data_IF_912864293794
#
_entry.id   IF_912864293794
#
_cell.length_a   1.000
_cell.length_b   1.000
_cell.length_c   1.000
_cell.angle_alpha   90.00
_cell.angle_beta   90.00
_cell.angle_gamma   90.00
#
_symmetry.space_group_name_H-M   'P 1'
#
loop_
_entity.id
_entity.type
_entity.pdbx_description
1 polymer ?
#
# COMPACT_ATOMS: atom_id res chain seq x y z
N UNK A 1 15.71 2.68 -13.32
CA UNK A 1 14.82 2.86 -12.69
C UNK A 1 13.45 3.38 -13.04
N UNK A 2 12.95 3.25 -13.64
CA UNK A 2 11.52 3.82 -13.66
C UNK A 2 11.06 4.28 -12.59
N UNK A 3 10.87 5.68 -12.32
CA UNK A 3 10.76 5.88 -10.74
C UNK A 3 8.99 6.38 -10.98
N UNK A 4 8.35 5.26 -9.88
CA UNK A 4 7.03 4.96 -9.94
C UNK A 4 6.67 6.11 -9.82
N UNK A 5 5.66 6.89 -10.79
CA UNK A 5 4.94 7.97 -10.76
C UNK A 5 3.43 7.80 -9.71
N UNK A 6 3.54 7.81 -8.76
CA UNK A 6 3.10 8.16 -7.59
C UNK A 6 1.47 9.43 -7.90
N UNK A 7 0.86 9.40 -7.65
CA UNK A 7 -0.58 10.52 -7.74
C UNK A 7 -1.06 10.29 -6.62
N UNK A 8 -1.61 11.33 -5.82
CA UNK A 8 -2.34 11.50 -4.83
C UNK A 8 -3.78 12.29 -5.14
N UNK A 9 -4.87 11.55 -5.55
CA UNK A 9 -6.36 11.67 -5.69
C UNK A 9 -6.84 12.49 -4.37
N UNK A 10 -7.26 13.62 -4.39
CA UNK A 10 -8.46 14.05 -3.59
C UNK A 10 -9.48 13.37 -3.22
N UNK A 11 -9.99 12.80 -2.38
CA UNK A 11 -10.66 11.86 -1.80
C UNK A 11 -11.65 12.90 -0.94
N UNK A 12 -11.49 13.82 -0.22
CA UNK A 12 -12.20 15.01 0.55
C UNK A 12 -12.92 14.35 1.99
N UNK A 13 -12.31 13.07 2.67
CA UNK A 13 -12.55 13.00 4.08
C UNK A 13 -11.80 14.01 4.89
N UNK A 14 -12.40 14.19 5.26
CA UNK A 14 -11.46 15.18 6.71
C UNK A 14 -11.25 14.29 7.61
N UNK A 15 -9.75 15.02 7.94
CA UNK A 15 -9.54 14.63 9.83
C UNK A 15 -9.90 14.87 10.92
N UNK A 16 -10.15 14.41 11.98
CA UNK A 16 -10.57 15.32 12.81
C UNK A 16 -9.86 17.14 13.42
N UNK A 17 -10.15 17.91 14.03
CA UNK A 17 -10.16 19.08 14.29
C UNK A 17 -9.13 18.95 15.52
N UNK A 18 -8.09 19.34 15.26
CA UNK A 18 -7.29 19.25 16.84
C UNK A 18 -6.62 20.70 17.01
N UNK A 19 -6.79 21.24 18.47
CA UNK A 19 -6.48 22.49 18.90
C UNK A 19 -7.84 22.74 19.72
N UNK A 20 -8.19 24.35 19.98
CA UNK A 20 -9.04 24.77 20.60
C UNK A 20 -10.28 25.05 19.82
N UNK A 21 -11.04 24.53 18.95
CA UNK A 21 -12.23 23.73 18.46
C UNK A 21 -13.18 25.28 18.58
N UNK A 22 -13.76 25.47 19.94
CA UNK A 22 -14.18 26.55 19.74
C UNK A 22 -14.01 28.22 20.06
N UNK A 23 -12.91 28.47 19.97
CA UNK A 23 -12.24 29.85 19.37
C UNK A 23 -12.14 29.85 17.89
N UNK A 24 -11.88 31.31 17.69
CA UNK A 24 -12.31 31.44 16.17
C UNK A 24 -12.97 31.27 14.45
N UNK A 25 -12.74 31.94 13.76
CA UNK A 25 -13.45 31.69 12.49
C UNK A 25 -12.98 30.23 11.85
N UNK A 26 -14.07 29.39 11.17
CA UNK A 26 -13.37 28.68 9.92
C UNK A 26 -12.72 28.86 8.96
N UNK A 27 -11.76 28.34 8.82
CA UNK A 27 -11.07 28.01 7.65
C UNK A 27 -10.96 26.68 6.81
N UNK A 28 -10.87 27.03 5.53
CA UNK A 28 -10.50 25.77 4.60
C UNK A 28 -10.36 26.63 3.02
N UNK A 29 -8.88 25.88 3.35
CA UNK A 29 -7.85 26.07 1.47
C UNK A 29 -9.21 25.46 0.83
N UNK A 30 -10.08 24.49 1.14
CA UNK A 30 -10.75 24.18 0.03
C UNK A 30 -11.31 24.85 -1.34
N UNK A 31 -11.92 26.35 -0.47
CA UNK A 31 -12.67 27.09 -0.89
C UNK A 31 -11.45 27.79 -2.36
N UNK A 32 -10.42 27.93 -1.77
CA UNK A 32 -9.66 29.17 -2.41
C UNK A 32 -9.12 28.12 -3.49
N UNK A 33 -8.96 26.52 -3.75
CA UNK A 33 -8.64 25.67 -4.94
C UNK A 33 -9.65 25.66 -5.91
N UNK A 34 -10.79 25.59 -5.21
CA UNK A 34 -12.25 25.48 -5.84
C UNK A 34 -12.22 26.73 -6.66
N UNK A 35 -11.90 27.84 -5.99
CA UNK A 35 -12.27 29.07 -6.88
C UNK A 35 -10.84 29.01 -8.10
N UNK A 36 -9.55 29.04 -7.79
CA UNK A 36 -8.62 28.89 -8.88
C UNK A 36 -8.76 27.98 -10.19
N UNK A 37 -9.78 27.02 -10.13
CA UNK A 37 -10.48 26.11 -10.63
C UNK A 37 -11.31 26.60 -11.34
N UNK A 38 -12.07 27.88 -11.38
CA UNK A 38 -13.65 28.14 -11.40
C UNK A 38 -14.56 27.21 -11.21
N UNK A 39 -14.60 26.45 -9.97
CA UNK A 39 -15.72 25.58 -9.71
C UNK A 39 -16.03 25.50 -8.44
N UNK A 40 -17.65 25.27 -8.26
CA UNK A 40 -17.91 24.93 -6.82
C UNK A 40 -16.96 24.09 -5.95
N UNK A 41 -17.02 24.20 -4.10
CA UNK A 41 -16.53 22.98 -3.87
C UNK A 41 -17.22 22.04 -3.31
N UNK A 42 -18.48 21.86 -3.63
CA UNK A 42 -19.17 20.59 -4.45
C UNK A 42 -18.54 19.68 -5.02
N UNK A 43 -18.81 20.76 -6.17
CA UNK A 43 -18.15 19.73 -7.32
C UNK A 43 -16.73 19.13 -7.32
N UNK A 44 -15.64 19.66 -6.37
CA UNK A 44 -14.49 19.43 -5.97
C UNK A 44 -14.44 18.09 -5.46
N UNK A 45 -15.52 17.89 -4.32
CA UNK A 45 -15.65 16.76 -3.62
C UNK A 45 -16.04 15.61 -4.78
N UNK A 46 -17.18 15.97 -5.57
CA UNK A 46 -18.28 14.90 -5.96
C UNK A 46 -17.94 14.50 -7.51
N UNK A 47 -16.68 15.44 -8.39
CA UNK A 47 -16.22 15.15 -9.44
C UNK A 47 -14.86 14.61 -9.07
N UNK A 48 -14.20 13.49 -9.92
CA UNK A 48 -13.36 13.15 -10.56
C UNK A 48 -12.25 14.31 -11.04
N UNK A 49 -12.51 15.46 -10.61
CA UNK A 49 -11.35 16.53 -11.57
C UNK A 49 -10.42 16.69 -11.07
N UNK A 50 -10.11 16.60 -9.32
CA UNK A 50 -8.82 16.53 -9.43
C UNK A 50 -8.01 15.56 -9.32
N UNK A 51 -7.27 15.14 -10.74
CA UNK A 51 -6.03 13.79 -10.89
C UNK A 51 -4.87 13.92 -9.61
N UNK A 52 -4.29 15.14 -9.32
CA UNK A 52 -3.20 14.90 -8.32
C UNK A 52 -3.36 16.03 -7.78
N UNK A 53 -3.01 16.09 -6.39
CA UNK A 53 -3.32 17.56 -5.38
C UNK A 53 -1.55 16.98 -4.37
N UNK A 54 -0.66 17.95 -4.43
CA UNK A 54 0.14 17.90 -3.73
C UNK A 54 1.00 19.33 -3.15
N UNK A 55 1.11 19.24 -1.63
CA UNK A 55 2.11 20.40 -0.96
C UNK A 55 3.23 20.75 -1.97
N UNK A 56 3.42 21.71 -1.82
CA UNK A 56 4.93 22.05 -2.07
C UNK A 56 5.73 23.19 -1.41
N UNK A 57 4.85 23.69 -0.23
CA UNK A 57 5.57 24.26 0.72
C UNK A 57 4.93 24.28 2.01
N UNK A 58 4.48 24.82 2.81
CA UNK A 58 4.02 25.23 4.41
C UNK A 58 4.56 26.39 4.51
N UNK A 59 4.06 27.69 4.75
CA UNK A 59 4.85 28.69 5.67
C UNK A 59 3.91 28.83 6.89
N UNK A 60 5.06 28.98 8.23
CA UNK A 60 4.20 29.47 9.46
C UNK A 60 4.85 30.12 10.08
N UNK A 61 4.21 31.23 10.60
CA UNK A 61 4.82 32.33 11.64
C UNK A 61 4.34 31.75 12.92
N UNK A 62 5.31 31.99 13.58
CA UNK A 62 5.16 31.88 14.81
C UNK A 62 6.28 32.92 15.66
N UNK A 63 5.34 32.63 17.46
CA UNK A 63 6.21 33.86 18.30
C UNK A 63 5.75 33.08 19.85
N UNK A 64 5.34 32.99 20.86
CA UNK A 64 4.90 32.42 21.89
C UNK A 64 4.02 31.02 21.22
N UNK A 65 3.22 31.17 19.78
CA UNK A 65 2.27 29.93 19.72
C UNK A 65 2.27 30.15 17.91
N UNK A 66 1.56 29.66 17.14
CA UNK A 66 1.25 29.47 16.07
C UNK A 66 0.73 30.44 15.57
N UNK A 67 0.90 31.74 15.05
CA UNK A 67 -0.01 32.75 14.54
C UNK A 67 -0.32 33.08 12.97
N UNK A 68 0.59 32.24 12.63
CA UNK A 68 -0.71 31.82 11.15
C UNK A 68 0.03 30.73 9.92
N UNK A 69 -0.82 30.64 9.65
CA UNK A 69 -0.04 29.54 8.62
C UNK A 69 -0.69 29.64 7.04
N UNK A 70 0.15 29.08 6.34
CA UNK A 70 -0.49 29.45 4.86
C UNK A 70 0.86 27.90 4.13
N UNK A 71 -0.39 27.41 3.13
CA UNK A 71 -0.11 26.22 2.51
C UNK A 71 0.01 26.43 1.03
N UNK A 72 1.06 25.60 0.03
CA UNK A 72 1.03 26.09 -1.16
C UNK A 72 0.62 24.93 -1.62
N UNK A 73 -0.03 24.64 -2.57
CA UNK A 73 -0.02 23.61 -3.75
C UNK A 73 0.39 23.50 -4.93
N UNK A 74 0.40 21.92 -5.60
CA UNK A 74 0.36 21.82 -7.04
C UNK A 74 -0.98 20.97 -7.41
N UNK A 75 -1.68 21.47 -8.06
CA UNK A 75 -3.14 20.70 -8.25
C UNK A 75 -3.21 20.90 -10.11
N UNK A 76 -3.75 19.07 -9.95
CA UNK A 76 -3.32 18.75 -11.47
C UNK A 76 -4.79 18.11 -11.24
N UNK A 77 -5.38 18.90 -12.52
CA UNK A 77 -6.96 18.26 -13.25
C UNK A 77 -6.76 17.58 -14.33
N UNK A 78 -7.23 17.16 -15.34
CA UNK A 78 -7.72 17.02 -16.79
C UNK A 78 -6.87 17.36 -17.67
N UNK A 79 -7.14 18.96 -17.47
CA UNK A 79 -6.65 19.68 -18.70
C UNK A 79 -5.28 20.06 -18.15
N UNK A 80 -5.30 20.91 -17.13
CA UNK A 80 -3.80 21.18 -17.03
C UNK A 80 -3.37 21.11 -15.13
N UNK A 81 -1.69 21.69 -15.04
CA UNK A 81 -1.58 21.58 -13.26
C UNK A 81 -1.35 23.01 -13.11
N UNK A 82 -2.13 23.75 -11.72
CA UNK A 82 -2.09 24.54 -11.54
C UNK A 82 -1.30 24.71 -9.65
N UNK A 83 -0.48 26.17 -9.84
CA UNK A 83 0.51 26.02 -8.69
C UNK A 83 -0.84 27.13 -8.10
N UNK A 84 -0.98 26.73 -6.65
CA UNK A 84 -2.35 27.54 -5.86
C UNK A 84 -1.58 27.74 -4.95
N UNK A 85 -1.55 29.27 -4.45
CA UNK A 85 -1.42 30.03 -3.39
C UNK A 85 -2.66 29.95 -2.20
N UNK A 86 -2.54 28.85 -1.67
CA UNK A 86 -3.44 29.29 -0.29
C UNK A 86 -3.64 30.59 0.35
N UNK A 87 -4.99 30.30 1.46
CA UNK A 87 -4.87 32.13 1.78
C UNK A 87 -3.51 31.81 3.27
N UNK A 88 -3.27 32.65 3.53
CA UNK A 88 -2.63 33.29 5.30
C UNK A 88 -3.61 33.08 5.88
N UNK A 89 -3.72 32.05 6.78
CA UNK A 89 -4.38 32.40 7.96
C UNK A 89 -3.98 32.74 9.30
N UNK A 90 -4.84 33.51 9.87
CA UNK A 90 -4.04 33.84 11.55
C UNK A 90 -3.66 34.94 11.55
N UNK A 91 -2.82 35.69 11.72
CA UNK A 91 -2.08 36.89 12.50
C UNK A 91 -1.07 37.13 11.46
N UNK A 92 -0.16 38.12 12.08
CA UNK A 92 1.26 38.54 11.49
C UNK A 92 2.43 37.66 11.07
N UNK A 93 2.58 37.48 12.35
CA UNK A 93 3.60 36.36 12.82
C UNK A 93 4.61 37.43 13.29
N UNK A 94 5.54 37.13 13.99
CA UNK A 94 7.14 37.40 14.65
C UNK A 94 8.35 36.61 13.73
N UNK A 95 8.10 35.07 13.72
CA UNK A 95 9.29 34.35 12.68
C UNK A 95 8.52 33.55 11.63
N UNK A 96 9.17 33.34 10.88
CA UNK A 96 8.84 32.87 9.27
C UNK A 96 9.53 31.56 9.30
N UNK A 97 9.00 30.54 9.08
CA UNK A 97 9.83 29.02 9.01
C UNK A 97 9.02 28.22 7.97
N UNK A 98 9.91 27.82 7.17
CA UNK A 98 9.25 27.27 5.51
C UNK A 98 9.56 26.18 5.61
N UNK A 99 9.09 24.84 5.50
CA UNK A 99 8.88 23.28 4.92
C UNK A 99 8.55 23.47 3.77
N UNK A 100 9.95 23.28 2.83
CA UNK A 100 9.54 22.75 1.25
C UNK A 100 9.61 21.38 1.10
N UNK A 101 8.77 20.84 0.14
CA UNK A 101 8.21 19.68 0.11
C UNK A 101 8.79 19.08 -1.53
N UNK A 102 9.68 18.24 -1.32
CA UNK A 102 10.56 17.59 -2.59
C UNK A 102 9.05 16.95 -3.53
N UNK A 103 9.76 16.36 -4.94
CA UNK A 103 8.44 15.85 -5.93
C UNK A 103 8.42 14.68 -5.67
N UNK A 104 6.99 14.37 -5.21
CA UNK A 104 6.49 13.31 -4.22
C UNK A 104 6.48 13.25 -3.15
N UNK A 105 7.09 13.89 -2.03
CA UNK A 105 7.21 14.14 -0.61
C UNK A 105 5.54 14.52 -0.52
N UNK A 106 5.00 13.76 0.48
CA UNK A 106 3.85 14.13 1.02
C UNK A 106 3.85 13.75 2.82
N UNK A 107 2.91 14.23 3.26
CA UNK A 107 2.49 14.37 5.05
C UNK A 107 2.18 12.83 5.32
N UNK A 108 2.46 12.22 6.14
CA UNK A 108 2.10 11.18 6.79
C UNK A 108 1.52 11.51 7.95
N UNK A 109 1.77 12.21 8.43
CA UNK A 109 1.33 12.96 10.13
C UNK A 109 1.54 13.99 10.58
N UNK A 110 0.62 14.23 11.44
CA UNK A 110 0.73 15.70 11.98
C UNK A 110 1.20 15.79 13.51
N UNK A 111 1.22 16.56 14.06
CA UNK A 111 1.31 15.97 16.15
C UNK A 111 2.17 17.68 16.23
N UNK A 112 1.75 18.30 17.49
CA UNK A 112 1.94 18.88 18.07
C UNK A 112 0.78 19.57 19.20
N UNK A 113 1.08 20.60 19.99
CA UNK A 113 0.16 20.74 21.15
C UNK A 113 -0.65 22.27 20.94
N UNK A 114 -0.96 22.05 21.85
CA UNK A 114 -2.58 23.58 21.96
C UNK A 114 -2.61 23.95 23.22
N UNK A 115 -3.08 25.13 23.72
CA UNK A 115 -3.76 25.62 24.85
C UNK A 115 -5.47 24.97 25.17
N UNK A 116 -5.36 24.55 26.31
CA UNK A 116 -6.61 23.79 26.41
C UNK A 116 -7.55 24.94 27.30
N UNK A 117 -7.53 26.31 27.08
CA UNK A 117 -7.97 27.57 28.02
C UNK A 117 -8.91 27.80 26.71
N UNK A 118 -10.05 27.16 27.12
CA UNK A 118 -11.55 28.00 26.16
C UNK A 118 -10.95 29.52 25.72
N UNK A 119 -11.14 30.38 26.44
CA UNK A 119 -10.72 31.90 25.99
C UNK A 119 -9.34 31.85 25.10
N UNK A 120 -8.32 31.07 25.71
CA UNK A 120 -7.55 32.16 24.94
C UNK A 120 -6.34 31.04 24.25
N UNK A 121 -6.61 29.65 24.22
CA UNK A 121 -5.91 28.60 23.59
C UNK A 121 -5.52 28.52 22.49
N UNK A 122 -4.21 28.43 21.99
CA UNK A 122 -3.69 28.72 20.49
C UNK A 122 -3.30 27.28 20.20
N UNK A 123 -2.72 26.89 19.34
CA UNK A 123 -2.33 25.98 18.46
C UNK A 123 -0.77 26.22 18.95
N UNK A 124 0.12 25.53 19.87
CA UNK A 124 1.12 26.18 20.23
C UNK A 124 2.92 25.60 19.19
N UNK A 125 2.29 24.16 18.95
CA UNK A 125 3.55 23.58 18.62
C UNK A 125 3.10 23.01 17.54
N UNK A 126 3.47 22.75 16.24
CA UNK A 126 3.53 21.51 15.11
C UNK A 126 4.47 20.58 14.54
N UNK A 127 4.42 19.68 14.34
CA UNK A 127 5.47 18.74 13.78
C UNK A 127 4.53 17.72 13.22
N UNK A 128 5.14 18.00 11.71
CA UNK A 128 4.78 17.86 10.60
C UNK A 128 5.74 15.84 10.23
N UNK A 129 5.57 14.77 9.97
CA UNK A 129 6.28 14.19 9.31
C UNK A 129 6.06 13.62 7.93
N UNK A 130 7.10 13.60 7.18
CA UNK A 130 7.02 13.50 5.88
C UNK A 130 7.49 12.40 5.62
N UNK A 131 7.11 11.81 4.60
CA UNK A 131 7.56 10.90 4.01
C UNK A 131 8.18 11.18 1.86
N UNK A 132 9.24 10.73 1.65
CA UNK A 132 10.26 11.05 0.34
C UNK A 132 10.04 9.90 0.07
N UNK A 133 9.13 8.86 -1.37
CA UNK A 133 9.29 8.14 -1.55
C UNK A 133 10.37 7.65 -1.97
N UNK A 134 11.04 8.43 -3.18
CA UNK A 134 12.10 8.05 -4.19
C UNK A 134 13.35 7.64 -3.13
N UNK A 135 13.22 8.43 -1.96
CA UNK A 135 14.45 8.10 -0.75
C UNK A 135 14.33 6.89 0.37
N UNK A 136 13.09 6.45 0.36
CA UNK A 136 12.50 5.56 1.13
C UNK A 136 12.82 6.42 2.63
N UNK A 137 12.93 7.39 2.93
CA UNK A 137 13.06 8.47 3.93
C UNK A 137 11.59 9.35 4.63
N UNK A 138 12.11 9.60 5.77
CA UNK A 138 10.96 10.11 6.69
C UNK A 138 11.81 11.34 7.27
N UNK A 139 11.20 12.65 6.59
CA UNK A 139 11.58 13.89 7.01
C UNK A 139 11.04 14.45 8.31
N UNK A 140 11.58 14.97 9.66
CA UNK A 140 10.89 15.90 10.41
C UNK A 140 11.07 17.53 10.39
N UNK A 141 9.51 17.84 10.20
CA UNK A 141 9.74 19.39 10.38
C UNK A 141 8.97 19.86 11.98
N UNK A 142 9.83 20.87 13.06
CA UNK A 142 9.27 20.87 14.19
C UNK A 142 9.16 22.34 14.04
N UNK A 143 8.48 22.72 14.36
CA UNK A 143 7.75 24.30 15.16
C UNK A 143 7.80 24.56 16.36
N UNK A 144 7.71 25.66 17.22
CA UNK A 144 7.74 25.38 18.40
C UNK A 144 7.05 26.62 18.72
N UNK A 145 6.46 27.40 19.43
CA UNK A 145 5.90 27.79 20.63
C UNK A 145 6.15 27.80 21.71
N UNK A 146 6.26 28.66 22.86
CA UNK A 146 7.10 28.29 23.86
C UNK A 146 5.91 27.73 25.55
N UNK A 147 4.86 27.51 24.72
CA UNK A 147 3.77 27.54 26.27
C UNK A 147 3.42 25.60 26.06
N UNK A 148 3.35 25.02 26.56
CA UNK A 148 2.86 23.42 26.59
C UNK A 148 1.56 22.92 27.51
N UNK A 149 0.35 22.46 27.21
CA UNK A 149 -0.39 22.25 27.90
C UNK A 149 -1.32 21.02 27.49
N UNK A 150 -1.57 20.64 26.22
CA UNK A 150 -2.16 19.60 25.38
C UNK A 150 -1.18 18.92 24.61
N UNK A 151 -0.95 17.22 23.98
CA UNK A 151 -0.51 16.52 23.48
C UNK A 151 -2.14 16.51 22.14
N UNK A 152 -1.24 16.38 20.84
CA UNK A 152 -2.14 16.31 20.13
C UNK A 152 -1.36 15.04 18.92
N UNK A 153 -1.68 13.82 18.63
CA UNK A 153 -1.36 12.93 16.67
C UNK A 153 -2.62 12.68 16.53
N UNK A 154 -2.08 13.05 14.80
CA UNK A 154 -3.01 12.90 13.85
C UNK A 154 -2.41 12.15 12.49
N UNK A 155 -2.90 11.23 12.49
CA UNK A 155 -2.91 10.47 11.16
C UNK A 155 -3.97 9.80 10.25
N UNK A 156 -3.67 9.54 8.71
CA UNK A 156 -5.11 9.85 8.05
C UNK A 156 -4.78 8.66 7.85
N UNK A 157 -6.32 8.24 7.06
CA UNK A 157 -6.67 6.50 6.95
C UNK A 157 -5.62 5.77 6.50
N UNK A 158 -5.43 4.36 7.04
CA UNK A 158 -4.85 3.94 6.41
C UNK A 158 -4.58 3.57 4.61
N UNK A 159 -3.52 3.66 4.07
CA UNK A 159 -3.83 4.21 2.10
C UNK A 159 -3.92 5.79 1.79
N UNK A 160 -3.47 6.26 3.12
CA UNK A 160 -4.16 7.88 2.68
C UNK A 160 -3.21 8.75 3.09
N UNK A 161 -3.07 10.17 2.76
CA UNK A 161 -2.59 11.15 2.72
C UNK A 161 -2.59 12.44 3.15
N UNK A 162 -2.32 13.72 3.83
CA UNK A 162 -2.63 14.76 4.37
C UNK A 162 -2.30 15.56 3.09
N UNK A 163 -4.07 16.22 2.59
CA UNK A 163 -3.66 17.41 1.18
C UNK A 163 -3.74 18.59 1.40
N UNK A 164 -4.86 19.14 2.10
CA UNK A 164 -5.43 20.27 1.98
C UNK A 164 -5.78 20.95 3.14
N UNK A 165 -5.49 22.03 3.62
CA UNK A 165 -5.73 22.27 4.96
C UNK A 165 -7.20 23.00 5.33
N UNK A 166 -7.42 22.54 6.63
CA UNK A 166 -8.54 23.41 6.97
C UNK A 166 -8.46 23.67 8.53
N UNK A 167 -9.25 24.24 9.23
CA UNK A 167 -9.15 24.59 10.56
C UNK A 167 -10.08 25.85 11.47
N UNK A 168 -9.55 26.48 12.47
CA UNK A 168 -9.79 27.73 12.51
C UNK A 168 -8.84 28.55 13.02
N UNK A 169 -9.13 29.84 12.77
CA UNK A 169 -8.11 30.67 13.44
C UNK A 169 -8.92 31.97 14.08
N UNK A 170 -8.12 32.90 14.40
CA UNK A 170 -8.83 34.27 15.07
C UNK A 170 -7.81 35.14 14.05
N UNK A 171 -7.99 36.86 14.16
CA UNK A 171 -7.03 37.78 13.67
C UNK A 171 -5.58 37.32 14.33
N UNK A 172 -5.26 36.60 15.19
CA UNK A 172 -3.90 36.93 15.21
C UNK A 172 -3.31 35.62 15.60
N UNK A 173 -4.20 34.44 15.79
CA UNK A 173 -3.62 33.05 15.72
C UNK A 173 -4.39 31.89 15.09
N UNK A 174 -3.86 30.92 14.88
CA UNK A 174 -4.05 29.40 14.74
C UNK A 174 -4.77 28.61 16.16
N UNK A 175 -5.95 28.39 15.86
CA UNK A 175 -6.78 27.89 17.08
C UNK A 175 -6.61 25.97 16.92
N UNK A 176 -6.72 25.65 15.71
CA UNK A 176 -7.13 24.34 15.40
C UNK A 176 -6.45 24.10 13.94
N UNK A 177 -6.33 22.92 13.66
CA UNK A 177 -6.00 22.42 12.23
C UNK A 177 -6.25 20.39 11.98
N UNK A 178 -6.77 20.77 10.70
CA UNK A 178 -7.33 19.84 9.82
C UNK A 178 -6.64 19.71 8.85
N UNK A 179 -6.63 18.37 8.20
CA UNK A 179 -6.37 18.39 7.00
C UNK A 179 -7.53 17.19 5.89
N UNK A 180 -7.41 17.85 4.92
CA UNK A 180 -7.84 16.63 4.30
C UNK A 180 -7.32 15.79 3.26
N UNK A 181 -7.75 14.47 3.44
CA UNK A 181 -7.02 12.78 2.59
C UNK A 181 -7.18 12.89 1.45
N UNK A 182 -6.42 11.91 0.87
CA UNK A 182 -6.14 11.94 -0.19
C UNK A 182 -5.12 10.60 -0.38
N UNK A 183 -6.34 9.80 -1.50
CA UNK A 183 -5.55 8.10 -1.98
C UNK A 183 -4.11 8.36 -2.16
N UNK A 184 -3.25 7.57 -2.10
CA UNK A 184 -1.98 7.05 -3.07
C UNK A 184 -2.46 6.42 -4.26
N UNK A 185 -2.30 6.48 -5.60
CA UNK A 185 -2.49 5.63 -6.53
C UNK A 185 -1.55 5.21 -7.43
N UNK A 186 -0.74 4.39 -7.59
CA UNK A 186 0.05 3.73 -8.61
C UNK A 186 -0.23 3.53 -10.04
N UNK A 187 0.40 4.46 -11.42
CA UNK A 187 0.11 4.88 -12.08
C UNK A 187 0.08 3.13 -13.28
N UNK A 188 0.79 2.24 -12.63
CA UNK A 188 1.00 1.53 -13.08
C UNK A 188 -0.31 0.41 -12.74
N UNK A 189 -0.70 0.19 -11.37
CA UNK A 189 -1.84 -0.13 -11.25
C UNK A 189 -3.44 0.57 -11.50
N UNK A 190 -3.55 1.73 -11.68
CA UNK A 190 -4.33 2.61 -12.83
C UNK A 190 -4.26 1.94 -14.17
N UNK A 191 -3.31 1.29 -14.89
CA UNK A 191 -3.25 1.16 -15.87
C UNK A 191 -3.79 -0.30 -16.57
N UNK A 192 -3.24 -1.04 -15.64
CA UNK A 192 -3.08 -2.37 -15.78
C UNK A 192 -5.61 -2.52 -15.30
N UNK A 193 -5.63 -1.47 -14.09
CA UNK A 193 -6.98 -2.08 -14.04
C UNK A 193 -8.00 -1.47 -14.99
N UNK A 194 -7.50 -0.19 -15.82
CA UNK A 194 -8.15 0.43 -16.88
C UNK A 194 -8.14 -1.00 -18.35
N UNK A 195 -7.46 -1.25 -18.27
CA UNK A 195 -6.84 -2.71 -19.19
C UNK A 195 -7.59 -3.36 -18.94
N UNK A 196 -7.90 -4.10 -17.35
CA UNK A 196 -8.86 -5.20 -17.31
C UNK A 196 -10.19 -4.96 -16.96
N UNK A 197 -10.29 -3.79 -16.63
CA UNK A 197 -11.64 -3.17 -16.52
C UNK A 197 -12.22 -1.92 -16.83
N UNK A 198 -12.66 -1.62 -18.17
CA UNK A 198 -12.90 -0.24 -18.92
C UNK A 198 -14.34 -0.04 -18.66
N UNK A 199 -14.36 0.95 -17.71
CA UNK A 199 -15.59 1.59 -17.81
C UNK A 199 -16.66 1.08 -16.34
N UNK A 200 -16.07 0.53 -15.21
CA UNK A 200 -16.60 -0.13 -14.10
C UNK A 200 -15.99 0.73 -12.96
N UNK A 201 -16.86 0.87 -11.74
CA UNK A 201 -15.94 1.32 -10.55
C UNK A 201 -15.63 -0.08 -10.08
N UNK A 202 -14.09 0.69 -9.45
CA UNK A 202 -13.15 -0.58 -9.17
C UNK A 202 -13.74 -1.34 -7.88
N UNK A 203 -13.70 -3.28 -7.87
CA UNK A 203 -13.94 -3.55 -6.90
C UNK A 203 -13.04 -4.17 -6.80
N UNK A 204 -11.87 -4.06 -5.76
CA UNK A 204 -10.95 -5.05 -5.28
C UNK A 204 -11.39 -6.29 -5.12
N UNK A 205 -12.33 -6.71 -4.93
CA UNK A 205 -12.35 -8.45 -4.61
C UNK A 205 -12.69 -9.32 -5.85
N UNK A 206 -13.38 -8.12 -7.10
CA UNK A 206 -13.36 -8.70 -8.54
C UNK A 206 -12.55 -8.83 -8.97
N UNK A 207 -11.59 -7.64 -8.86
CA UNK A 207 -10.07 -8.11 -9.39
C UNK A 207 -9.31 -9.07 -8.56
N UNK A 208 -9.07 -9.22 -7.22
CA UNK A 208 -9.03 -10.33 -6.96
C UNK A 208 -9.58 -11.90 -6.96
N UNK A 209 -10.10 -12.05 -7.43
CA UNK A 209 -10.81 -13.37 -8.20
C UNK A 209 -10.77 -13.33 -9.57
N UNK A 210 -10.28 -12.25 -10.33
CA UNK A 210 -9.94 -12.55 -11.37
C UNK A 210 -8.37 -12.78 -11.82
N UNK A 211 -7.55 -11.69 -10.76
CA UNK A 211 -6.31 -12.80 -10.63
C UNK A 211 -6.24 -13.86 -10.77
N UNK A 212 -6.80 -14.40 -9.02
CA UNK A 212 -7.04 -15.98 -8.96
C UNK A 212 -7.50 -17.01 -10.31
N UNK A 213 -8.46 -16.22 -11.28
CA UNK A 213 -9.08 -17.25 -11.84
C UNK A 213 -7.67 -17.22 -13.15
N UNK A 214 -6.79 -16.41 -13.23
CA UNK A 214 -6.57 -16.30 -14.46
C UNK A 214 -4.77 -17.08 -13.64
N UNK A 215 -4.59 -16.91 -13.12
CA UNK A 215 -3.54 -18.20 -12.08
C UNK A 215 -3.74 -19.35 -12.43
N UNK A 216 -5.34 -19.91 -11.80
CA UNK A 216 -5.47 -21.16 -12.00
C UNK A 216 -5.27 -21.40 -13.42
N UNK A 217 -5.75 -20.53 -14.43
CA UNK A 217 -5.86 -21.24 -15.44
C UNK A 217 -4.51 -21.05 -16.58
N UNK A 218 -3.69 -20.83 -16.01
CA UNK A 218 -2.47 -20.54 -16.55
C UNK A 218 -1.57 -22.04 -16.19
N UNK A 219 -1.72 -22.51 -14.60
CA UNK A 219 -0.91 -23.45 -13.62
C UNK A 219 -1.44 -24.92 -14.17
N UNK A 220 -3.27 -25.23 -13.95
CA UNK A 220 -3.65 -26.01 -14.56
C UNK A 220 -3.23 -27.19 -15.34
N UNK A 221 -3.17 -26.18 -16.52
CA UNK A 221 -2.49 -27.13 -17.92
C UNK A 221 -1.12 -27.63 -17.81
N UNK A 222 -0.35 -26.52 -17.17
CA UNK A 222 0.93 -27.18 -16.82
C UNK A 222 1.24 -28.29 -15.64
N UNK A 223 0.09 -28.56 -14.70
CA UNK A 223 0.31 -29.73 -13.71
C UNK A 223 -0.15 -30.89 -14.50
N UNK A 224 -1.18 -30.95 -15.39
CA UNK A 224 -1.98 -32.02 -16.16
C UNK A 224 -0.70 -32.45 -17.02
N UNK A 225 0.21 -31.75 -17.92
CA UNK A 225 1.13 -31.89 -18.65
C UNK A 225 2.33 -32.32 -18.19
N UNK A 226 3.13 -31.98 -16.87
CA UNK A 226 3.83 -32.40 -15.89
C UNK A 226 3.26 -33.96 -15.41
N UNK A 227 1.81 -33.94 -15.29
CA UNK A 227 1.62 -35.06 -14.89
C UNK A 227 2.12 -35.89 -15.20
N UNK A 228 1.22 -36.10 -16.73
CA UNK A 228 1.41 -36.86 -17.88
C UNK A 228 2.75 -37.54 -17.74
N UNK A 229 3.95 -36.77 -18.23
CA UNK A 229 5.43 -36.95 -18.18
C UNK A 229 5.81 -37.67 -16.93
N UNK A 230 5.09 -37.35 -16.16
CA UNK A 230 5.95 -38.01 -14.30
C UNK A 230 4.91 -39.42 -14.70
N UNK A 231 3.86 -40.20 -15.15
CA UNK A 231 3.58 -41.06 -15.07
C UNK A 231 4.08 -42.06 -16.66
N UNK A 232 4.71 -41.24 -17.31
CA UNK A 232 5.42 -42.42 -18.84
C UNK A 232 6.94 -42.12 -17.99
N UNK A 233 7.28 -41.21 -17.17
CA UNK A 233 8.52 -41.72 -16.68
C UNK A 233 8.15 -42.74 -15.51
N UNK A 234 7.58 -42.54 -14.84
CA UNK A 234 7.34 -44.14 -13.58
C UNK A 234 7.02 -45.06 -14.27
N UNK A 235 6.21 -45.10 -15.42
CA UNK A 235 6.21 -46.70 -15.89
C UNK A 235 7.23 -47.27 -16.39
N UNK A 236 8.06 -46.55 -17.56
CA UNK A 236 9.68 -46.92 -18.06
C UNK A 236 10.33 -47.11 -16.83
N UNK A 237 10.46 -46.31 -15.49
CA UNK A 237 11.48 -46.93 -14.53
C UNK A 237 10.49 -48.16 -13.95
N UNK A 238 9.54 -48.41 -13.90
CA UNK A 238 9.23 -49.35 -13.27
C UNK A 238 9.79 -51.40 -14.22
N UNK A 239 9.16 -50.92 -15.59
CA UNK A 239 9.63 -51.44 -16.53
C UNK A 239 10.94 -52.13 -16.57
N UNK A 240 11.92 -50.82 -16.37
CA UNK A 240 13.51 -51.30 -16.36
C UNK A 240 13.73 -51.57 -14.61
N UNK A 241 12.96 -51.49 -13.52
CA UNK A 241 13.03 -52.47 -12.95
C UNK A 241 12.95 -53.86 -12.55
N UNK A 242 12.17 -53.99 -13.26
CA UNK A 242 11.74 -55.81 -13.28
C UNK A 242 11.23 -55.78 -11.90
N UNK A 243 11.29 -57.22 -11.58
CA UNK A 243 10.45 -57.57 -10.25
C UNK A 243 10.60 -56.40 -8.90
N UNK A 244 11.42 -55.33 -9.22
CA UNK A 244 11.53 -54.37 -8.02
C UNK A 244 10.82 -53.71 -8.61
N UNK A 245 9.68 -53.02 -9.53
CA UNK A 245 8.76 -52.48 -9.59
C UNK A 245 8.23 -51.79 -8.51
N UNK A 246 7.53 -52.80 -7.40
CA UNK A 246 7.29 -52.07 -5.91
C UNK A 246 7.91 -51.53 -5.58
N UNK A 247 9.28 -51.50 -5.17
CA UNK A 247 10.04 -50.59 -4.55
C UNK A 247 10.04 -49.35 -5.07
N UNK A 248 9.73 -49.09 -6.66
CA UNK A 248 9.66 -48.09 -6.81
C UNK A 248 8.46 -47.00 -6.54
N UNK A 249 7.32 -48.14 -6.46
CA UNK A 249 6.17 -47.86 -5.57
C UNK A 249 6.00 -47.11 -4.46
N UNK A 250 7.05 -47.39 -3.30
CA UNK A 250 7.75 -47.76 -2.12
C UNK A 250 8.21 -46.17 -2.23
N UNK A 251 9.34 -46.06 -2.87
CA UNK A 251 10.01 -44.64 -3.09
C UNK A 251 9.29 -43.81 -3.55
N UNK A 252 8.36 -43.83 -4.22
CA UNK A 252 7.56 -42.42 -4.82
C UNK A 252 6.72 -41.78 -3.33
N UNK A 253 5.82 -42.90 -2.87
CA UNK A 253 5.23 -43.24 -1.39
C UNK A 253 5.93 -42.32 -0.76
N UNK A 254 6.89 -43.16 -0.10
CA UNK A 254 8.02 -42.71 0.73
C UNK A 254 8.60 -40.96 0.85
N UNK A 255 8.80 -40.80 -0.62
CA UNK A 255 8.96 -39.46 -0.89
C UNK A 255 8.18 -38.56 -0.81
N UNK A 256 6.95 -38.55 -1.57
CA UNK A 256 5.57 -37.86 -0.85
C UNK A 256 5.04 -37.46 0.79
N UNK A 257 5.86 -38.53 1.31
CA UNK A 257 5.77 -38.32 3.03
C UNK A 257 7.03 -37.58 3.47
N UNK A 258 8.18 -37.76 3.06
CA UNK A 258 9.02 -37.09 3.40
C UNK A 258 8.83 -35.37 2.92
N UNK A 259 8.83 -34.84 1.97
CA UNK A 259 8.46 -33.57 1.53
C UNK A 259 7.64 -32.58 2.61
N UNK A 260 6.52 -33.59 3.10
CA UNK A 260 5.57 -33.18 4.00
C UNK A 260 6.05 -33.19 5.99
N UNK A 261 7.04 -34.16 5.82
CA UNK A 261 7.79 -34.16 7.68
C UNK A 261 9.04 -34.47 7.26
N UNK A 262 10.01 -34.05 8.27
CA UNK A 262 11.30 -34.08 8.46
C UNK A 262 11.89 -35.25 9.41
N UNK A 263 11.31 -35.85 9.05
CA UNK A 263 11.25 -37.43 9.68
C UNK A 263 13.01 -38.39 9.79
N UNK A 264 13.71 -38.30 10.25
CA UNK A 264 15.05 -39.24 10.20
C UNK A 264 14.33 -40.58 9.71
N UNK A 265 13.35 -41.46 10.27
CA UNK A 265 13.25 -43.13 10.36
C UNK A 265 12.68 -42.48 8.35
N UNK A 266 11.96 -41.79 7.70
CA UNK A 266 11.44 -41.55 6.37
C UNK A 266 12.80 -41.27 5.38
N UNK A 267 13.68 -40.16 6.65
CA UNK A 267 14.81 -40.48 5.59
C UNK A 267 15.52 -41.76 5.13
N UNK A 268 15.83 -42.52 6.21
CA UNK A 268 16.50 -44.27 6.29
C UNK A 268 15.31 -44.50 5.08
N UNK A 269 14.36 -44.44 5.36
CA UNK A 269 14.04 -45.45 4.42
C UNK A 269 13.55 -45.22 2.84
N UNK A 270 14.00 -43.83 2.35
CA UNK A 270 14.34 -43.26 0.98
C UNK A 270 15.76 -43.70 0.54
N UNK A 271 16.67 -43.57 1.89
CA UNK A 271 17.63 -44.12 1.41
C UNK A 271 18.24 -45.68 1.00
N UNK A 272 17.11 -46.39 2.02
CA UNK A 272 17.38 -47.78 1.41
C UNK A 272 16.55 -48.37 0.11
N UNK A 273 15.53 -47.64 -0.16
CA UNK A 273 14.69 -47.74 -1.47
C UNK A 273 15.36 -47.44 -2.71
N UNK A 274 16.28 -46.31 -2.65
CA UNK A 274 17.32 -45.52 -3.40
C UNK A 274 18.59 -47.00 -3.54
N UNK A 275 19.04 -47.27 -2.70
CA UNK A 275 20.25 -48.35 -2.63
C UNK A 275 20.00 -49.46 -3.40
N UNK A 276 18.60 -50.32 -2.96
CA UNK A 276 18.10 -51.48 -3.64
C UNK A 276 17.95 -51.52 -5.25
N UNK A 277 17.43 -50.18 -5.54
CA UNK A 277 16.91 -49.75 -7.07
C UNK A 277 18.17 -49.39 -7.59
N UNK A 278 19.28 -49.04 -7.30
CA UNK A 278 20.81 -48.51 -7.58
C UNK A 278 21.20 -50.04 -8.37
N UNK A 279 21.15 -51.36 -8.19
CA UNK A 279 21.05 -52.43 -9.13
C UNK A 279 20.66 -52.43 -10.17
N UNK A 280 19.73 -51.92 -10.64
CA UNK A 280 18.77 -52.03 -11.92
C UNK A 280 18.71 -50.67 -12.27
N UNK A 281 18.38 -49.77 -11.64
CA UNK A 281 18.33 -47.82 -11.93
C UNK A 281 19.54 -46.83 -12.02
N UNK A 282 20.01 -46.13 -12.89
CA UNK A 282 21.34 -45.46 -12.56
C UNK A 282 20.92 -44.47 -11.50
N UNK A 283 21.72 -44.06 -11.20
CA UNK A 283 21.64 -42.80 -10.11
C UNK A 283 21.30 -41.15 -10.32
N UNK A 284 21.40 -40.72 -11.76
CA UNK A 284 21.04 -40.43 -12.70
C UNK A 284 19.42 -40.10 -12.93
N UNK A 285 19.40 -41.65 -13.49
CA UNK A 285 17.54 -41.50 -13.40
C UNK A 285 16.69 -41.83 -12.17
N UNK A 286 17.11 -41.95 -11.16
CA UNK A 286 16.42 -41.76 -9.91
C UNK A 286 16.46 -40.56 -9.50
N UNK A 287 17.38 -39.84 -9.31
CA UNK A 287 17.48 -38.37 -9.43
C UNK A 287 16.70 -37.46 -10.29
N UNK A 288 16.49 -37.94 -11.45
CA UNK A 288 15.70 -37.14 -12.79
C UNK A 288 14.15 -37.61 -11.97
N UNK A 289 13.59 -39.06 -11.61
CA UNK A 289 12.50 -39.84 -11.42
C UNK A 289 11.63 -38.78 -9.93
N UNK A 290 13.00 -38.63 -8.80
CA UNK A 290 12.54 -37.78 -7.47
C UNK A 290 12.24 -35.97 -7.65
N UNK A 291 13.29 -35.52 -8.41
CA UNK A 291 13.15 -34.27 -8.36
C UNK A 291 12.23 -33.71 -9.33
N UNK A 292 11.44 -34.80 -10.40
CA UNK A 292 10.19 -34.59 -11.58
C UNK A 292 9.33 -34.39 -10.19
N UNK A 293 9.21 -36.03 -9.38
CA UNK A 293 8.10 -36.00 -8.65
C UNK A 293 8.16 -34.52 -7.57
N UNK A 294 9.40 -34.43 -7.05
CA UNK A 294 9.15 -32.80 -5.72
C UNK A 294 8.58 -31.81 -6.97
N UNK A 295 9.00 -31.28 -8.31
CA UNK A 295 8.14 -30.62 -8.32
C UNK A 295 7.09 -30.96 -9.16
N UNK A 296 6.73 -31.64 -8.86
CA UNK A 296 4.95 -31.87 -9.19
C UNK A 296 3.93 -31.76 -8.41
N UNK A 297 4.51 -32.36 -6.68
CA UNK A 297 3.92 -32.02 -6.03
C UNK A 297 3.65 -30.19 -5.67
N UNK A 298 4.78 -29.58 -5.73
CA UNK A 298 4.84 -28.44 -5.38
C UNK A 298 4.04 -27.39 -6.02
N UNK A 299 3.46 -28.07 -7.74
CA UNK A 299 3.04 -27.77 -8.72
C UNK A 299 1.83 -27.74 -7.84
N UNK A 300 1.23 -29.06 -7.62
CA UNK A 300 -0.26 -30.02 -6.93
C UNK A 300 -0.74 -28.78 -5.76
N UNK A 301 0.68 -28.60 -5.14
CA UNK A 301 0.17 -27.76 -3.72
C UNK A 301 -0.20 -26.73 -4.11
N UNK A 302 0.67 -25.61 -4.94
CA UNK A 302 0.30 -24.61 -5.51
C UNK A 302 -0.68 -24.20 -6.54
N UNK A 303 -1.61 -25.03 -6.81
CA UNK A 303 -2.90 -25.22 -7.90
C UNK A 303 -3.98 -25.47 -6.60
N UNK A 304 -3.90 -26.58 -5.48
CA UNK A 304 -4.73 -26.58 -4.52
C UNK A 304 -5.01 -25.21 -3.67
N UNK A 305 -3.91 -24.06 -3.78
CA UNK A 305 -4.40 -23.26 -2.62
C UNK A 305 -4.72 -22.21 -3.19
N UNK A 306 -4.91 -22.25 -4.71
CA UNK A 306 -5.68 -21.30 -5.83
C UNK A 306 -6.99 -21.54 -5.14
N UNK A 307 -7.43 -23.03 -5.46
CA UNK A 307 -8.96 -23.34 -5.53
C UNK A 307 -9.75 -23.40 -3.61
N UNK A 308 -8.69 -23.66 -3.02
CA UNK A 308 -9.21 -23.14 -1.49
C UNK A 308 -9.29 -21.42 -1.29
N UNK A 309 -8.73 -20.67 -1.80
CA UNK A 309 -9.01 -19.35 -2.08
C UNK A 309 -10.17 -18.61 -2.71
N UNK A 310 -10.39 -19.49 -4.03
CA UNK A 310 -11.59 -19.06 -4.56
C UNK A 310 -12.80 -19.45 -3.84
N UNK A 311 -12.90 -20.60 -3.38
CA UNK A 311 -13.96 -21.25 -2.36
C UNK A 311 -14.45 -20.57 -0.87
N UNK A 312 -13.35 -19.97 -0.52
CA UNK A 312 -13.57 -19.31 0.42
C UNK A 312 -13.90 -17.64 0.33
N UNK A 313 -13.66 -17.39 -0.86
CA UNK A 313 -14.36 -15.93 -1.73
C UNK A 313 -15.43 -16.00 -1.65
N UNK A 314 -16.33 -17.26 -1.85
CA UNK A 314 -17.58 -17.11 -2.42
C UNK A 314 -18.59 -17.32 -1.32
N UNK A 315 -18.13 -17.51 -0.09
CA UNK A 315 -18.74 -18.01 1.28
C UNK A 315 -19.01 -16.51 1.96
N UNK A 316 -18.83 -15.72 1.61
CA UNK A 316 -19.18 -14.36 2.33
C UNK A 316 -20.47 -13.64 1.30
#
# INVERSE_FOLDING_TARGET
MDDEKWTIKFNGTKSPLNGNIKRGKEIDDLYKIANELGISKSDLLNNNIIKDIRLKQIKIWHGNYIEAIQFFYKVTTNDKTYSINGNKHGGSGEKETRINFEDGEYILAISGKYGHNKSHGNLDQLKFINYIPSKKHIKFCTNCGKYDTTLFNMSPATGTVYTCFFGKCTDYSITSIGMYEGSIQSQQLQQLSDLLFPNKPYKFPVLKQEITRLKYQELAPQVRNEKIKFEKLTTNMKVKAGDSEKIVDLLLNTQKQAIKSNDQLIQGQLIAYKSALESKLTKNELQILLSMHAKLNQLEEHLANLQINERLANCK
#
